data_IF_466557191603
#
_entry.id   IF_466557191603
#
_cell.length_a   1.000
_cell.length_b   1.000
_cell.length_c   1.000
_cell.angle_alpha   90.00
_cell.angle_beta   90.00
_cell.angle_gamma   90.00
#
_symmetry.space_group_name_H-M   'P 1'
#
loop_
_entity.id
_entity.type
_entity.pdbx_description
1 polymer ?
#
# COMPACT_ATOMS: atom_id res chain seq x y z
N UNK A 1 1.26 -0.65 20.48
CA UNK A 1 -0.23 -0.96 19.73
C UNK A 1 0.21 -2.65 19.18
N UNK A 2 -1.40 -3.31 18.65
CA UNK A 2 -1.21 -4.65 18.26
C UNK A 2 -0.51 -4.38 16.57
N UNK A 3 -0.55 -6.16 16.34
CA UNK A 3 -0.16 -6.20 14.83
C UNK A 3 -1.63 -5.51 13.74
N UNK A 4 -2.72 -5.74 14.55
CA UNK A 4 -3.89 -4.76 13.99
C UNK A 4 -3.97 -3.47 13.74
N UNK A 5 -3.61 -3.02 15.07
CA UNK A 5 -3.96 -1.25 15.01
C UNK A 5 -2.59 -0.87 13.94
N UNK A 6 -1.43 -1.37 13.82
CA UNK A 6 -0.29 -0.89 13.16
C UNK A 6 -0.51 -1.08 11.58
N UNK A 7 -1.21 -2.32 11.16
CA UNK A 7 -1.64 -2.74 9.47
C UNK A 7 -2.69 -1.98 9.40
N UNK A 8 -3.47 -1.46 10.40
CA UNK A 8 -4.81 0.00 9.39
C UNK A 8 -4.03 0.99 9.89
N UNK A 9 -3.16 1.89 10.10
CA UNK A 9 -2.70 2.98 10.47
C UNK A 9 -1.32 2.79 9.38
N UNK A 10 -0.89 1.52 9.08
CA UNK A 10 -0.07 2.20 7.87
C UNK A 10 -0.47 2.49 5.78
N UNK A 11 -2.00 2.48 6.33
CA UNK A 11 -2.91 2.84 5.04
C UNK A 11 -3.34 4.79 4.92
N UNK A 12 -3.06 5.18 6.29
CA UNK A 12 -2.90 6.40 6.29
C UNK A 12 -2.14 7.11 5.96
N UNK A 13 -1.75 6.91 4.66
CA UNK A 13 -0.54 7.38 3.65
C UNK A 13 0.50 7.56 4.38
N UNK A 14 1.50 8.78 3.87
CA UNK A 14 2.92 8.19 4.11
C UNK A 14 3.24 8.31 5.26
N UNK A 15 2.31 9.11 6.04
CA UNK A 15 3.24 9.45 7.21
C UNK A 15 2.47 8.18 8.62
N UNK A 16 1.38 7.57 8.41
CA UNK A 16 0.83 6.59 8.98
C UNK A 16 1.27 4.96 8.29
N UNK A 17 2.14 5.23 7.48
CA UNK A 17 3.09 4.33 6.88
C UNK A 17 4.55 4.17 7.47
N UNK A 18 5.17 5.35 7.76
CA UNK A 18 6.62 5.47 8.75
C UNK A 18 6.00 5.40 10.07
N UNK A 19 4.99 5.85 10.61
CA UNK A 19 4.57 5.34 12.00
C UNK A 19 4.82 4.06 11.72
N UNK A 20 3.84 3.10 11.27
CA UNK A 20 3.63 1.74 11.34
C UNK A 20 5.07 0.88 11.39
N UNK A 21 5.64 1.80 10.03
CA UNK A 21 7.34 0.75 9.66
C UNK A 21 8.18 1.15 11.11
N UNK A 22 8.33 2.05 11.69
CA UNK A 22 9.35 2.23 12.70
C UNK A 22 8.11 1.59 14.13
N UNK A 23 7.40 1.60 14.30
CA UNK A 23 6.96 0.85 15.53
C UNK A 23 6.77 -0.53 15.26
N UNK A 24 7.12 -1.09 13.80
CA UNK A 24 6.66 -2.62 14.05
C UNK A 24 8.08 -3.31 13.27
N UNK A 25 9.14 -2.55 13.61
CA UNK A 25 10.90 -2.53 13.44
C UNK A 25 11.01 -3.12 14.61
N UNK A 26 10.91 -2.73 15.65
CA UNK A 26 11.40 -3.42 17.52
C UNK A 26 10.25 -4.22 17.45
N UNK A 27 9.26 -4.85 17.02
CA UNK A 27 8.99 -6.12 17.03
C UNK A 27 8.04 -6.24 15.53
N UNK A 28 8.58 -7.64 14.89
CA UNK A 28 7.91 -7.39 13.09
C UNK A 28 6.75 -8.45 13.96
N UNK A 29 5.61 -7.88 13.64
CA UNK A 29 4.05 -9.00 13.36
C UNK A 29 4.17 -8.84 11.95
N UNK A 30 3.30 -10.41 11.64
CA UNK A 30 3.71 -10.84 10.34
C UNK A 30 2.09 -9.55 9.62
N UNK A 31 1.23 -9.49 10.21
CA UNK A 31 0.22 -9.07 9.69
C UNK A 31 0.85 -7.31 9.76
N UNK A 32 1.07 -6.90 10.12
CA UNK A 32 1.59 -5.58 10.39
C UNK A 32 2.81 -5.35 9.33
N UNK A 33 3.54 -5.68 8.74
CA UNK A 33 4.48 -6.08 7.99
C UNK A 33 4.25 -6.52 6.27
N UNK A 34 2.93 -7.16 6.35
CA UNK A 34 2.27 -7.55 5.14
C UNK A 34 1.37 -6.06 4.29
N UNK A 35 1.26 -5.57 5.51
CA UNK A 35 0.67 -4.08 4.94
C UNK A 35 1.12 -3.29 5.18
N UNK A 36 2.59 -2.59 6.17
CA UNK A 36 3.34 -1.96 5.60
C UNK A 36 3.99 -2.22 3.96
N UNK A 37 4.10 -3.58 3.56
CA UNK A 37 4.89 -3.60 2.00
C UNK A 37 3.96 -3.66 1.22
N UNK A 38 2.31 -4.24 1.49
CA UNK A 38 1.17 -3.28 0.35
C UNK A 38 0.92 -2.01 0.34
N UNK A 39 1.15 -1.44 1.02
CA UNK A 39 1.10 0.15 1.32
C UNK A 39 2.45 0.87 0.96
N UNK A 40 3.43 0.19 0.92
CA UNK A 40 4.56 0.92 0.44
C UNK A 40 4.27 0.35 -1.74
N UNK A 41 4.04 -0.46 -1.70
CA UNK A 41 3.15 -0.25 -3.33
C UNK A 41 2.31 0.39 -3.79
N UNK A 42 1.76 0.47 -3.01
CA UNK A 42 0.70 1.55 -3.30
C UNK A 42 1.03 2.94 -3.36
N UNK A 43 1.97 3.68 -2.49
CA UNK A 43 2.77 4.92 -2.56
C UNK A 43 3.97 5.09 -4.19
N UNK A 44 4.36 3.96 -4.34
CA UNK A 44 5.10 3.93 -5.09
C UNK A 44 4.59 3.67 -6.66
N UNK A 45 3.37 3.49 -6.44
CA UNK A 45 2.54 2.87 -7.82
C UNK A 45 1.86 4.69 -7.90
N UNK A 46 1.60 4.73 -6.81
CA UNK A 46 0.59 6.44 -7.11
C UNK A 46 2.11 7.60 -7.50
N UNK A 47 3.16 6.98 -6.92
CA UNK A 47 4.29 8.37 -7.02
C UNK A 47 4.66 8.16 -8.81
N UNK A 48 4.22 6.79 -9.47
CA UNK A 48 4.71 6.43 -10.99
C UNK A 48 3.56 6.87 -12.37
N UNK A 49 1.89 6.62 -11.19
CA UNK A 49 1.15 7.69 -12.24
C UNK A 49 1.18 8.62 -12.34
N UNK A 50 1.75 10.23 -10.78
CA UNK A 50 1.79 11.22 -11.04
C UNK A 50 2.93 11.54 -12.12
N UNK A 51 4.20 10.92 -11.98
CA UNK A 51 5.27 11.20 -13.06
C UNK A 51 4.70 10.61 -14.53
N UNK A 52 4.04 9.29 -15.00
CA UNK A 52 3.74 9.43 -16.10
C UNK A 52 2.43 10.51 -16.76
N UNK A 53 1.91 11.55 -15.60
CA UNK A 53 0.97 12.55 -16.28
C UNK A 53 1.15 13.67 -16.40
N UNK A 54 2.92 13.63 -16.99
CA UNK A 54 3.94 14.44 -17.80
C UNK A 54 3.31 14.36 -19.13
N UNK A 55 3.09 13.11 -19.64
CA UNK A 55 2.76 12.64 -20.61
C UNK A 55 1.97 13.42 -21.75
N UNK A 56 1.79 14.35 -22.52
CA UNK A 56 0.88 14.86 -23.21
C UNK A 56 -0.21 13.77 -23.91
N UNK A 57 -1.50 14.21 -23.23
CA UNK A 57 -2.45 13.56 -23.89
C UNK A 57 -3.00 12.16 -23.44
N UNK A 58 -2.12 10.72 -23.33
CA UNK A 58 -2.17 9.84 -22.47
C UNK A 58 -2.15 9.72 -21.54
N UNK A 59 -0.80 10.71 -20.95
CA UNK A 59 -0.77 10.70 -19.22
C UNK A 59 -2.30 10.82 -18.40
N UNK A 60 -2.89 12.01 -18.63
CA UNK A 60 -3.43 12.15 -17.78
C UNK A 60 -4.89 11.16 -17.89
N UNK A 61 -5.51 10.45 -18.96
CA UNK A 61 -6.25 9.02 -18.39
C UNK A 61 -5.26 7.86 -17.79
N UNK A 62 -4.40 7.79 -18.74
CA UNK A 62 -3.29 6.83 -17.67
C UNK A 62 -3.66 7.18 -15.82
N UNK A 63 -3.36 8.54 -15.15
CA UNK A 63 -3.37 8.81 -14.01
C UNK A 63 -4.82 8.31 -13.07
N UNK A 64 -5.97 8.80 -14.54
CA UNK A 64 -7.48 8.91 -13.84
C UNK A 64 -7.67 6.99 -13.89
N UNK A 65 -7.33 6.43 -14.86
CA UNK A 65 -7.74 5.34 -14.18
C UNK A 65 -7.16 4.55 -13.69
N UNK A 66 -6.35 4.68 -13.38
CA UNK A 66 -4.73 3.91 -12.73
C UNK A 66 -5.21 4.43 -11.39
N UNK A 67 -5.16 5.64 -10.55
CA UNK A 67 -5.76 6.68 -9.88
C UNK A 67 -6.84 5.37 -9.00
N UNK A 68 -8.25 5.27 -9.94
CA UNK A 68 -9.21 4.53 -9.48
C UNK A 68 -9.05 3.12 -9.06
N UNK A 69 -8.26 2.60 -10.19
CA UNK A 69 -7.84 1.31 -9.60
C UNK A 69 -7.00 1.03 -8.32
N UNK A 70 -6.03 1.92 -8.24
CA UNK A 70 -5.28 2.10 -6.91
C UNK A 70 -5.81 2.76 -5.72
N UNK A 71 -7.36 3.44 -5.90
CA UNK A 71 -8.05 3.45 -5.26
C UNK A 71 -9.13 2.61 -4.20
N UNK A 72 -9.46 2.13 -5.70
CA UNK A 72 -10.66 0.74 -5.28
C UNK A 72 -9.26 -0.68 -4.46
N UNK A 73 -8.03 -0.70 -5.08
CA UNK A 73 -7.17 -1.36 -4.25
C UNK A 73 -6.69 -1.47 -2.99
N UNK A 74 -6.65 0.22 -2.27
CA UNK A 74 -6.36 0.40 -1.09
C UNK A 74 -7.28 0.68 -0.44
N UNK A 75 -9.02 0.61 -0.64
CA UNK A 75 -10.24 -0.08 -0.16
C UNK A 75 -9.95 -1.48 0.21
N UNK A 76 -9.65 -2.02 -0.90
CA UNK A 76 -9.80 -3.55 -0.50
C UNK A 76 -8.90 -3.68 0.33
N UNK A 77 -7.46 -3.72 0.74
CA UNK A 77 -6.76 -3.59 1.52
C UNK A 77 -7.01 -3.07 2.67
N UNK A 78 -7.29 -1.70 3.24
CA UNK A 78 -7.78 -1.36 4.29
C UNK A 78 -8.92 -2.45 4.98
N UNK A 79 -10.25 -2.74 4.13
CA UNK A 79 -11.20 -4.14 4.38
C UNK A 79 -10.18 -5.47 5.02
N UNK A 80 -9.62 -5.90 4.39
CA UNK A 80 -9.16 -7.08 4.67
C UNK A 80 -7.73 -6.66 5.80
N UNK A 81 -7.30 -5.52 6.14
CA UNK A 81 -6.41 -5.43 7.47
C UNK A 81 -7.46 -5.12 8.91
N UNK A 82 -8.43 -4.37 8.50
CA UNK A 82 -9.50 -4.66 9.28
C UNK A 82 -9.89 -6.12 9.84
N UNK A 83 -10.11 -6.94 8.84
CA UNK A 83 -10.72 -8.17 9.35
C UNK A 83 -9.48 -9.09 9.35
N UNK A 84 -8.18 -8.10 9.61
CA UNK A 84 -6.80 -9.25 9.92
C UNK A 84 -6.19 -10.57 9.58
N UNK A 85 -7.22 -10.36 7.98
CA UNK A 85 -6.60 -11.37 6.83
C UNK A 85 -5.66 -10.51 6.21
N UNK A 86 -4.30 -11.59 5.48
CA UNK A 86 -3.23 -11.31 4.93
C UNK A 86 -3.46 -11.75 3.73
N UNK A 87 -4.20 -10.37 3.02
CA UNK A 87 -4.86 -10.64 1.18
C UNK A 87 -4.11 -10.20 0.10
N UNK A 88 -3.31 -10.19 -0.55
CA UNK A 88 -2.76 -9.21 -1.50
C UNK A 88 -3.44 -8.53 -2.38
N UNK A 89 -3.71 -7.34 -2.63
CA UNK A 89 -4.46 -6.80 -3.82
C UNK A 89 -4.36 -7.03 -5.00
N UNK A 90 -5.79 -7.67 -5.63
CA UNK A 90 -5.52 -8.24 -7.59
C UNK A 90 -4.44 -7.45 -8.10
N UNK A 91 -4.01 -8.34 -8.97
CA UNK A 91 -3.03 -7.55 -10.04
C UNK A 91 -1.50 -7.08 -9.94
N UNK A 92 -1.23 -6.61 -8.68
CA UNK A 92 0.02 -6.26 -7.50
C UNK A 92 0.63 -6.52 -6.60
N UNK A 93 -0.52 -7.39 -5.71
CA UNK A 93 -0.32 -7.16 -4.45
C UNK A 93 0.71 -8.35 -4.22
N UNK A 94 0.67 -9.65 -5.09
CA UNK A 94 1.90 -10.51 -5.39
C UNK A 94 3.07 -9.66 -5.16
N UNK A 95 3.29 -8.60 -5.79
CA UNK A 95 3.97 -8.39 -6.62
C UNK A 95 4.81 -7.23 -5.32
N UNK A 96 4.21 -6.46 -4.82
CA UNK A 96 4.32 -5.79 -3.77
C UNK A 96 4.75 -6.56 -2.56
N UNK A 97 4.43 -7.41 -2.05
CA UNK A 97 5.01 -8.74 -1.31
C UNK A 97 6.76 -9.33 -1.42
N UNK A 98 7.03 -9.48 -2.96
CA UNK A 98 7.72 -9.64 -3.40
C UNK A 98 8.78 -8.53 -3.43
N UNK A 99 8.61 -7.48 -4.29
CA UNK A 99 9.93 -6.15 -4.28
C UNK A 99 9.86 -5.81 -2.90
N UNK A 100 9.11 -5.53 -2.01
CA UNK A 100 9.20 -5.02 -0.66
C UNK A 100 9.90 -6.08 0.36
N UNK A 101 9.88 -7.39 0.22
CA UNK A 101 10.53 -8.70 0.90
C UNK A 101 11.47 -8.10 2.16
N UNK A 102 12.19 -7.40 1.64
CA UNK A 102 12.94 -6.69 2.78
C UNK A 102 12.52 -5.72 4.06
N UNK A 103 11.52 -5.49 4.08
CA UNK A 103 11.15 -4.55 5.03
C UNK A 103 9.96 -5.56 6.06
#
# INVERSE_FOLDING_TARGET
>A
MNAKTKAIVSHLFVIGWLIALIVNSSKKEQLASFYIRQNLGFIVVWVALEVLRILPIVGPVIRVVGGVLLFIGWLMSLIWSIQGEQKPVPWLGEQFQAWFRGF
#
